data_IF_772532931469
#
_entry.id   IF_772532931469
#
_cell.length_a   1.000
_cell.length_b   1.000
_cell.length_c   1.000
_cell.angle_alpha   90.00
_cell.angle_beta   90.00
_cell.angle_gamma   90.00
#
_symmetry.space_group_name_H-M   'P 1'
#
loop_
_entity.id
_entity.type
_entity.pdbx_description
1 polymer ?
#
# COMPACT_ATOMS: atom_id res chain seq x y z
N UNK A 1 -0.27 -6.00 -20.68
CA UNK A 1 -0.73 -5.05 -22.15
C UNK A 1 -1.97 -4.01 -21.22
N UNK A 2 -1.37 -3.13 -20.66
CA UNK A 2 -2.97 -2.10 -19.88
C UNK A 2 -2.55 -1.31 -21.44
N UNK A 3 -3.58 -1.66 -22.49
CA UNK A 3 -3.86 -0.70 -23.11
C UNK A 3 -4.35 0.94 -22.83
N UNK A 4 -3.81 2.08 -22.97
CA UNK A 4 -4.60 3.71 -22.77
C UNK A 4 -6.27 3.33 -23.61
N UNK A 5 -7.20 3.19 -22.70
CA UNK A 5 -8.56 3.53 -23.45
C UNK A 5 -8.28 4.65 -24.64
N UNK A 6 -7.80 6.12 -24.54
CA UNK A 6 -7.37 6.63 -25.26
C UNK A 6 -6.38 6.24 -27.08
N UNK A 7 -5.57 5.32 -26.62
CA UNK A 7 -5.11 5.08 -27.87
C UNK A 7 -5.76 3.59 -28.35
N UNK A 8 -6.92 3.00 -28.01
CA UNK A 8 -7.27 2.41 -28.69
C UNK A 8 -8.44 3.58 -29.24
N UNK A 9 -9.30 3.85 -28.85
CA UNK A 9 -10.15 5.15 -29.58
C UNK A 9 -8.80 5.86 -30.65
N UNK A 10 -7.98 6.46 -30.66
CA UNK A 10 -7.24 7.43 -31.41
C UNK A 10 -6.80 6.03 -32.76
N UNK A 11 -6.70 4.72 -32.31
CA UNK A 11 -6.54 4.11 -33.78
C UNK A 11 -7.46 4.11 -34.28
N UNK A 12 -9.17 3.42 -33.86
CA UNK A 12 -10.60 3.50 -34.45
C UNK A 12 -10.37 4.89 -34.58
N UNK A 13 -9.98 5.99 -34.72
CA UNK A 13 -10.63 7.05 -35.50
C UNK A 13 -8.89 7.36 -36.37
N UNK A 14 -8.23 6.48 -36.66
CA UNK A 14 -6.90 6.47 -37.80
C UNK A 14 -5.98 7.32 -37.50
N UNK A 15 -5.87 7.93 -36.21
CA UNK A 15 -5.02 9.00 -35.73
C UNK A 15 -3.56 8.03 -34.97
N UNK A 16 -2.94 7.85 -35.98
CA UNK A 16 -1.77 6.54 -35.49
C UNK A 16 -0.76 7.60 -35.18
N UNK A 17 -0.57 8.77 -34.92
CA UNK A 17 0.69 9.52 -34.41
C UNK A 17 0.05 9.72 -32.67
N UNK A 18 -1.26 9.96 -32.28
CA UNK A 18 -1.73 9.75 -31.13
C UNK A 18 -2.17 8.62 -30.42
N UNK A 19 -2.00 7.89 -31.00
CA UNK A 19 -1.69 6.14 -31.02
C UNK A 19 -0.27 6.00 -30.42
N UNK A 20 0.75 6.54 -30.97
CA UNK A 20 1.91 5.43 -30.98
C UNK A 20 2.70 6.48 -29.45
N UNK A 21 2.25 8.08 -29.86
CA UNK A 21 2.53 8.61 -28.44
C UNK A 21 1.92 8.20 -27.38
N UNK A 22 0.97 7.74 -27.50
CA UNK A 22 -0.25 7.19 -26.03
C UNK A 22 0.69 6.04 -25.47
N UNK A 23 1.24 5.44 -26.57
CA UNK A 23 1.61 3.66 -26.56
C UNK A 23 3.22 3.58 -25.90
N UNK A 24 3.73 4.76 -26.53
CA UNK A 24 5.39 5.19 -26.13
C UNK A 24 5.35 5.64 -24.29
N UNK A 25 4.29 6.87 -24.23
CA UNK A 25 4.20 6.99 -22.50
C UNK A 25 3.51 6.07 -22.10
N UNK A 26 3.05 5.44 -22.23
CA UNK A 26 2.16 3.98 -21.40
C UNK A 26 3.68 2.77 -21.37
N UNK A 27 3.95 2.47 -22.58
CA UNK A 27 5.21 0.74 -22.43
C UNK A 27 6.68 1.42 -21.85
N UNK A 28 7.09 2.68 -22.15
CA UNK A 28 8.35 3.55 -21.95
C UNK A 28 8.52 4.32 -20.16
N UNK A 29 7.39 5.20 -20.18
CA UNK A 29 7.40 6.25 -19.06
C UNK A 29 6.69 5.58 -17.88
N UNK A 30 5.19 4.87 -18.29
CA UNK A 30 4.51 5.02 -17.08
C UNK A 30 4.62 3.42 -16.76
N UNK A 31 4.90 1.99 -17.68
CA UNK A 31 4.61 0.77 -17.19
C UNK A 31 6.05 -0.11 -17.98
N UNK A 32 7.35 0.51 -17.89
CA UNK A 32 8.52 0.19 -18.84
C UNK A 32 8.60 -1.43 -18.86
N UNK A 33 8.51 -1.40 -19.75
CA UNK A 33 8.64 -3.27 -20.61
C UNK A 33 9.11 -3.76 -21.08
N UNK A 34 10.10 -5.14 -20.67
CA UNK A 34 11.42 -5.78 -21.23
C UNK A 34 10.95 -7.11 -21.80
N UNK A 35 11.75 -7.50 -22.66
CA UNK A 35 11.93 -9.03 -22.73
C UNK A 35 12.71 -9.83 -22.11
N UNK A 36 11.92 -10.86 -21.43
CA UNK A 36 12.89 -12.23 -20.74
C UNK A 36 13.58 -13.10 -21.45
N UNK A 37 14.33 -13.44 -20.96
CA UNK A 37 15.32 -14.54 -21.70
C UNK A 37 15.31 -15.48 -22.27
N UNK A 38 13.54 -15.74 -22.32
CA UNK A 38 13.10 -16.74 -23.25
C UNK A 38 11.81 -15.97 -24.19
N UNK A 39 12.18 -14.78 -24.45
CA UNK A 39 11.15 -14.10 -25.26
C UNK A 39 9.71 -13.48 -24.95
N UNK A 40 9.23 -13.40 -23.90
CA UNK A 40 8.11 -12.94 -22.69
C UNK A 40 8.49 -11.34 -22.67
N UNK A 41 7.47 -11.13 -22.76
CA UNK A 41 7.53 -9.44 -22.70
C UNK A 41 6.67 -9.46 -21.15
N UNK A 42 7.56 -8.63 -20.23
CA UNK A 42 7.31 -8.57 -18.75
C UNK A 42 7.87 -6.49 -18.50
N UNK A 43 6.32 -6.42 -18.18
CA UNK A 43 6.27 -4.93 -17.33
C UNK A 43 7.14 -4.65 -15.94
N UNK A 44 8.11 -4.00 -15.48
CA UNK A 44 9.21 -3.55 -14.57
C UNK A 44 8.53 -3.15 -13.49
N UNK A 45 7.12 -2.46 -13.43
CA UNK A 45 6.51 -2.26 -12.37
C UNK A 45 5.19 -2.73 -11.97
N UNK A 46 5.45 -4.49 -12.49
CA UNK A 46 4.39 -5.32 -12.30
C UNK A 46 4.86 -6.26 -10.71
N UNK A 47 4.01 -5.27 -9.56
CA UNK A 47 4.80 -5.92 -8.30
C UNK A 47 3.82 -6.98 -7.69
N UNK A 48 2.35 -7.06 -8.62
CA UNK A 48 1.32 -7.91 -8.19
C UNK A 48 1.92 -9.46 -8.63
N UNK A 49 2.36 -9.37 -10.02
CA UNK A 49 2.76 -11.05 -10.67
C UNK A 49 3.72 -11.57 -9.69
N UNK A 50 4.75 -10.97 -8.95
CA UNK A 50 5.63 -11.24 -7.63
C UNK A 50 5.11 -11.65 -6.54
N UNK A 51 3.78 -11.13 -6.16
CA UNK A 51 3.01 -10.93 -4.55
C UNK A 51 1.86 -12.08 -4.83
N UNK A 52 1.75 -12.05 -6.27
CA UNK A 52 1.22 -13.68 -6.30
C UNK A 52 1.60 -15.00 -6.24
N UNK A 53 2.98 -14.87 -6.75
CA UNK A 53 4.04 -15.97 -7.59
C UNK A 53 4.42 -16.65 -6.40
N UNK A 54 5.23 -15.26 -5.40
CA UNK A 54 6.40 -15.41 -4.21
C UNK A 54 5.41 -14.96 -2.82
N UNK A 55 4.22 -14.46 -3.23
CA UNK A 55 3.91 -14.07 -1.45
C UNK A 55 4.20 -12.52 -1.24
N UNK A 56 4.10 -12.07 -0.22
CA UNK A 56 4.97 -10.75 0.54
C UNK A 56 6.52 -10.97 0.96
N UNK A 57 7.14 -9.85 0.45
CA UNK A 57 8.99 -9.90 1.18
C UNK A 57 8.29 -10.69 2.24
N UNK A 58 9.19 -11.02 2.72
CA UNK A 58 9.70 -11.91 4.47
C UNK A 58 9.59 -11.00 5.39
N UNK A 59 10.43 -9.64 5.36
CA UNK A 59 10.91 -8.72 6.08
C UNK A 59 8.80 -7.49 6.24
N UNK A 60 7.80 -8.26 5.68
CA UNK A 60 6.57 -7.51 5.71
C UNK A 60 6.01 -8.54 6.88
N UNK A 61 6.20 -9.60 7.45
CA UNK A 61 6.08 -10.72 8.54
C UNK A 61 6.78 -10.29 10.07
N UNK A 62 7.88 -9.34 9.42
CA UNK A 62 8.37 -8.75 10.93
C UNK A 62 7.89 -7.81 11.21
N UNK A 63 7.27 -7.03 10.72
CA UNK A 63 6.82 -5.03 11.04
C UNK A 63 5.45 -5.68 12.05
N UNK A 64 5.06 -4.42 12.32
CA UNK A 64 4.20 -4.06 13.06
C UNK A 64 2.44 -4.63 12.45
N UNK A 65 1.28 -5.57 12.98
CA UNK A 65 0.83 -5.78 12.39
C UNK A 65 -0.94 -4.87 13.19
N UNK A 66 -1.64 -4.20 12.07
CA UNK A 66 -2.97 -3.82 12.48
C UNK A 66 -3.59 -5.18 13.03
N UNK A 67 -4.55 -5.94 14.57
CA UNK A 67 -4.80 -6.53 14.90
C UNK A 67 -6.45 -6.53 15.59
N UNK A 68 -6.10 -5.58 15.95
CA UNK A 68 -7.99 -5.18 16.13
C UNK A 68 -7.95 -3.47 15.37
N UNK A 69 -8.96 -3.62 14.87
CA UNK A 69 -10.08 -2.63 14.31
C UNK A 69 -11.55 -2.44 14.67
N UNK A 70 -12.22 -1.62 15.41
CA UNK A 70 -13.28 -1.58 15.52
C UNK A 70 -13.96 -1.56 14.06
N UNK A 71 -15.09 -2.36 13.73
CA UNK A 71 -16.02 -2.59 12.79
C UNK A 71 -17.10 -2.65 13.00
N UNK A 72 -18.24 -2.02 12.42
CA UNK A 72 -17.90 -1.55 11.34
C UNK A 72 -17.34 0.09 11.07
N UNK A 73 -16.71 0.86 12.05
CA UNK A 73 -16.91 2.00 12.82
C UNK A 73 -15.59 2.57 11.75
N UNK A 74 -14.52 1.29 11.78
CA UNK A 74 -13.65 2.11 10.87
C UNK A 74 -12.88 0.33 9.65
N UNK A 75 -12.59 1.31 8.39
CA UNK A 75 -12.52 0.05 7.58
C UNK A 75 -10.83 0.27 6.92
N UNK A 76 -10.06 -0.78 7.14
CA UNK A 76 -8.46 -0.87 6.71
C UNK A 76 -8.43 -1.02 5.06
N UNK A 77 -8.12 -0.89 4.29
CA UNK A 77 -7.65 -1.05 2.75
C UNK A 77 -6.39 -1.19 2.63
N UNK A 78 -5.20 -0.64 2.90
CA UNK A 78 -4.33 -0.93 3.27
C UNK A 78 -3.40 -0.42 4.40
N UNK A 79 -2.53 -2.34 3.90
CA UNK A 79 -1.69 -2.26 5.83
C UNK A 79 -0.24 -2.78 5.06
N UNK A 80 0.36 -1.89 4.73
CA UNK A 80 1.59 -2.39 4.09
C UNK A 80 3.04 -2.26 4.24
N UNK A 81 4.25 -2.31 4.71
CA UNK A 81 5.72 -1.87 5.03
C UNK A 81 6.43 -2.05 3.91
N UNK A 82 6.90 -1.36 3.53
CA UNK A 82 8.13 -0.54 2.52
C UNK A 82 9.43 -0.95 3.27
N UNK A 83 9.69 -0.72 4.31
CA UNK A 83 11.17 -0.63 4.84
C UNK A 83 11.05 -1.88 6.23
N UNK A 84 10.35 -2.55 6.31
CA UNK A 84 10.49 -3.08 7.51
C UNK A 84 10.54 -2.67 8.48
N UNK A 85 10.17 -1.81 8.66
CA UNK A 85 10.34 -1.58 10.05
C UNK A 85 8.73 -0.14 10.51
N UNK A 86 8.23 0.27 9.44
CA UNK A 86 7.30 1.40 9.54
C UNK A 86 6.17 0.23 9.24
N UNK A 87 4.87 0.87 9.26
CA UNK A 87 3.80 0.08 8.10
C UNK A 87 3.02 1.53 7.86
N UNK A 88 2.85 1.43 6.52
CA UNK A 88 1.23 2.45 5.78
C UNK A 88 0.39 2.15 5.71
N UNK A 89 -0.77 2.89 6.48
CA UNK A 89 -1.85 2.41 6.60
C UNK A 89 -3.23 3.81 5.72
N UNK A 90 -3.80 2.76 5.12
CA UNK A 90 -5.59 3.76 4.72
C UNK A 90 -6.58 3.38 5.23
N UNK A 91 -6.70 4.11 6.26
CA UNK A 91 -8.44 3.92 6.93
C UNK A 91 -9.07 5.10 6.43
N UNK A 92 -10.76 3.94 6.58
CA UNK A 92 -11.67 4.86 6.35
C UNK A 92 -12.62 5.16 7.24
N UNK A 93 -13.14 6.18 7.27
CA UNK A 93 -14.76 6.41 8.48
C UNK A 93 -15.75 5.10 7.93
N UNK A 94 -16.19 4.46 8.54
CA UNK A 94 -17.40 3.55 8.48
C UNK A 94 -18.76 4.46 8.99
N UNK A 95 -18.36 4.92 9.51
CA UNK A 95 -19.97 6.00 10.24
C UNK A 95 -19.73 7.22 10.89
N UNK A 96 -18.80 7.36 11.81
CA UNK A 96 -18.91 8.81 12.96
C UNK A 96 -17.09 9.33 12.71
N UNK A 97 -17.19 10.18 12.84
CA UNK A 97 -16.24 11.09 13.01
C UNK A 97 -15.07 11.73 13.96
N UNK A 98 -15.15 10.44 15.11
CA UNK A 98 -14.53 10.19 16.70
C UNK A 98 -13.06 10.07 16.25
N UNK A 99 -11.91 9.48 17.32
CA UNK A 99 -10.75 8.47 17.96
C UNK A 99 -11.01 7.90 17.88
N UNK A 100 -10.83 7.06 17.27
CA UNK A 100 -10.89 5.64 16.89
C UNK A 100 -9.63 5.00 17.56
N UNK A 101 -9.99 3.97 18.40
CA UNK A 101 -8.67 2.74 19.35
C UNK A 101 -8.09 1.90 18.22
N UNK A 102 -7.19 1.85 17.76
CA UNK A 102 -6.38 0.63 16.99
C UNK A 102 -5.39 -0.36 17.88
N UNK A 103 -5.49 -1.54 17.62
CA UNK A 103 -4.58 -2.52 17.89
C UNK A 103 -3.84 -3.15 17.27
N UNK A 104 -2.63 -2.90 17.42
CA UNK A 104 -1.10 -3.32 16.91
C UNK A 104 -0.48 -4.55 17.53
N UNK A 105 0.52 -5.72 16.98
CA UNK A 105 0.53 -6.98 17.65
C UNK A 105 2.11 -7.12 16.39
N UNK A 106 3.08 -7.40 16.69
CA UNK A 106 4.41 -7.94 16.12
C UNK A 106 5.00 -6.52 16.17
N UNK A 107 5.45 -6.07 17.09
CA UNK A 107 6.25 -4.60 17.61
C UNK A 107 7.13 -5.09 18.12
N UNK A 108 8.16 -4.75 18.14
CA UNK A 108 9.35 -4.64 18.69
C UNK A 108 9.55 -4.47 20.34
N UNK A 109 9.40 -5.28 21.27
CA UNK A 109 8.68 -5.06 22.54
C UNK A 109 9.71 -3.94 23.50
N UNK A 110 9.18 -3.41 23.95
CA UNK A 110 9.34 -2.06 24.63
C UNK A 110 9.95 -0.88 24.19
N UNK A 111 9.37 -0.94 22.59
CA UNK A 111 9.95 0.16 21.56
C UNK A 111 8.59 1.06 21.62
N UNK A 112 9.39 2.77 21.61
CA UNK A 112 8.04 3.16 20.85
C UNK A 112 7.71 3.53 19.75
N UNK A 113 6.34 3.97 19.57
CA UNK A 113 5.74 3.69 18.09
C UNK A 113 4.87 5.18 18.40
N UNK A 114 4.63 5.83 17.34
CA UNK A 114 3.94 6.89 17.00
C UNK A 114 3.03 6.43 15.67
N UNK A 115 1.56 7.13 15.86
CA UNK A 115 0.79 6.95 14.99
C UNK A 115 -0.18 8.21 14.77
N UNK A 116 0.54 9.13 13.80
CA UNK A 116 -0.25 10.72 13.61
C UNK A 116 -0.07 10.95 15.43
N UNK A 117 -0.41 11.92 15.58
CA UNK A 117 0.18 12.59 17.12
C UNK A 117 0.22 11.60 18.67
N UNK A 118 -0.32 10.49 18.08
CA UNK A 118 -0.30 9.96 19.18
C UNK A 118 1.16 9.04 19.80
N UNK A 119 1.26 8.48 21.00
CA UNK A 119 3.05 7.80 20.66
C UNK A 119 2.44 6.64 22.08
N UNK A 120 2.58 5.50 21.42
CA UNK A 120 3.02 4.15 22.85
C UNK A 120 3.67 3.55 22.82
N UNK A 121 4.38 2.46 23.76
CA UNK A 121 5.06 1.86 24.39
C UNK A 121 4.59 0.32 24.13
N UNK A 122 5.28 -0.57 23.01
CA UNK A 122 5.11 -1.99 22.81
C UNK A 122 5.08 -2.56 24.20
N UNK A 123 4.05 -3.17 24.69
CA UNK A 123 4.41 -4.58 25.89
C UNK A 123 4.99 -4.99 25.75
N UNK A 124 5.52 -6.05 26.45
CA UNK A 124 6.68 -7.31 26.69
C UNK A 124 6.15 -8.07 25.51
N UNK A 125 4.48 -8.59 25.32
CA UNK A 125 4.82 -8.94 23.71
C UNK A 125 4.30 -8.83 22.58
N UNK A 126 4.78 -7.17 22.47
CA UNK A 126 5.10 -7.03 20.73
C UNK A 126 3.63 -6.08 20.62
N UNK A 127 2.57 -5.77 21.86
CA UNK A 127 1.64 -5.39 21.51
C UNK A 127 1.27 -3.66 21.86
N UNK A 128 0.94 -3.06 21.17
CA UNK A 128 0.32 -1.74 21.62
C UNK A 128 -1.07 -1.13 21.00
N UNK A 129 -1.89 -0.02 21.79
CA UNK A 129 -3.24 0.66 21.26
C UNK A 129 -2.70 2.13 20.93
N UNK A 130 -3.08 2.45 19.61
CA UNK A 130 -2.76 3.95 19.84
C UNK A 130 -4.60 4.48 19.21
N UNK A 131 -4.95 5.38 19.86
CA UNK A 131 -6.19 6.48 19.58
C UNK A 131 -5.56 7.07 18.33
N UNK A 132 -6.80 7.42 17.09
CA UNK A 132 -6.35 8.14 16.00
C UNK A 132 -7.53 8.68 15.47
N UNK A 133 -7.71 9.57 14.92
CA UNK A 133 -9.00 10.59 14.59
C UNK A 133 -8.71 10.23 12.70
N UNK A 134 -10.25 9.64 12.62
CA UNK A 134 -10.10 9.42 11.31
C UNK A 134 -11.64 10.54 10.65
N UNK A 135 -11.52 11.21 9.91
CA UNK A 135 -12.53 11.77 9.48
C UNK A 135 -13.47 11.20 8.64
N UNK A 136 -12.84 11.01 6.75
CA UNK A 136 -13.15 10.60 6.25
C UNK A 136 -12.56 9.35 5.68
N UNK A 137 -11.19 9.71 5.36
CA UNK A 137 -10.13 8.72 4.81
C UNK A 137 -8.61 9.65 5.69
N UNK A 138 -7.87 8.67 6.47
CA UNK A 138 -6.55 8.96 6.98
C UNK A 138 -5.76 8.37 6.22
N UNK A 139 -4.68 8.58 5.54
CA UNK A 139 -3.16 8.05 5.21
C UNK A 139 -2.50 8.08 6.85
N UNK A 140 -2.20 7.30 7.33
CA UNK A 140 -1.54 7.33 8.50
C UNK A 140 -0.52 6.12 8.74
N UNK A 141 0.75 6.73 9.09
CA UNK A 141 1.55 5.92 9.33
C UNK A 141 1.97 5.55 10.77
N UNK A 142 2.30 4.41 10.79
CA UNK A 142 2.89 3.61 12.15
C UNK A 142 3.97 3.52 12.43
N UNK A 143 5.07 4.36 12.87
CA UNK A 143 6.70 4.23 12.68
C UNK A 143 7.58 4.25 13.97
N UNK A 144 8.60 3.77 14.05
CA UNK A 144 9.13 3.58 15.70
C UNK A 144 9.62 5.01 15.80
N UNK A 145 9.31 5.46 17.30
CA UNK A 145 10.40 6.78 17.81
C UNK A 145 11.56 6.57 18.03
N UNK A 146 12.47 7.21 17.62
CA UNK A 146 14.24 7.26 18.05
C UNK A 146 14.16 7.70 19.53
#
# INVERSE_FOLDING_TARGET
MSASPVASVATEFGDGKIRDELMRQTDEERYPVYETRKGALKSAKSNWTSMIKNGPPEHCFSVPVLDEVPFPDVLARKAYSLDGESVGRMLYNGRTTETSMLGFKNMKARRAYTLGEETALADHKGKARLSVNIDTRAAISLRPVD
#
